data_IF_757910986856
#
_entry.id   IF_757910986856
#
_cell.length_a   1.000
_cell.length_b   1.000
_cell.length_c   1.000
_cell.angle_alpha   90.00
_cell.angle_beta   90.00
_cell.angle_gamma   90.00
#
_symmetry.space_group_name_H-M   'P 1'
#
loop_
_entity.id
_entity.type
_entity.pdbx_description
1 polymer ?
#
# COMPACT_ATOMS: atom_id res chain seq x y z
N UNK A 1 2.94 -5.00 -2.99
CA UNK A 1 4.87 -4.86 -3.39
C UNK A 1 5.55 -5.55 -2.53
N UNK A 2 5.50 -5.67 -1.39
CA UNK A 2 6.66 -6.43 -0.81
C UNK A 2 6.61 -8.14 -1.49
N UNK A 3 5.36 -8.47 -1.58
CA UNK A 3 5.36 -9.98 -2.49
C UNK A 3 5.74 -9.49 -4.03
N UNK A 4 6.02 -8.83 -4.36
CA UNK A 4 6.50 -8.47 -6.20
C UNK A 4 8.42 -8.25 -6.12
N UNK A 5 8.55 -7.30 -5.19
CA UNK A 5 9.60 -6.88 -5.08
C UNK A 5 10.80 -7.80 -4.27
N UNK A 6 9.87 -8.47 -2.81
CA UNK A 6 11.01 -9.28 -2.18
C UNK A 6 12.02 -8.76 -1.27
N UNK A 7 11.25 -6.69 -1.25
CA UNK A 7 12.36 -6.93 -0.44
C UNK A 7 11.99 -6.75 1.22
N UNK A 8 11.30 -6.80 1.48
CA UNK A 8 10.95 -7.05 3.11
C UNK A 8 9.75 -8.20 3.09
N UNK A 9 9.23 -8.96 4.44
CA UNK A 9 8.07 -9.65 4.55
C UNK A 9 7.03 -8.85 4.74
N UNK A 10 5.65 -9.31 4.09
CA UNK A 10 4.72 -8.87 3.85
C UNK A 10 3.67 -9.82 4.92
N UNK A 11 2.93 -9.33 5.80
CA UNK A 11 1.79 -10.18 6.72
C UNK A 11 0.80 -9.85 6.58
N UNK A 12 -0.16 -8.97 5.61
CA UNK A 12 -1.18 -8.57 5.67
C UNK A 12 -1.48 -8.65 3.76
N UNK A 13 -2.98 -8.78 3.40
CA UNK A 13 -3.21 -9.24 2.19
C UNK A 13 -4.37 -7.87 1.82
N UNK A 14 -3.90 -6.92 1.05
CA UNK A 14 -5.18 -5.97 0.67
C UNK A 14 -4.95 -6.22 -0.88
N UNK A 15 -6.69 -6.38 -0.90
CA UNK A 15 -7.57 -6.28 -2.27
C UNK A 15 -7.78 -5.08 -3.13
N UNK A 16 -7.92 -4.52 -3.21
CA UNK A 16 -8.63 -3.40 -4.23
C UNK A 16 -9.29 -3.39 -5.26
N UNK A 17 -10.34 -2.25 -5.92
CA UNK A 17 -11.18 -2.66 -6.86
C UNK A 17 -11.63 -1.32 -6.93
N UNK A 18 -11.66 -1.22 -8.14
CA UNK A 18 -12.22 0.47 -8.85
C UNK A 18 -13.78 0.09 -9.59
N UNK A 19 -14.62 -0.54 -9.39
CA UNK A 19 -15.50 -0.72 -9.44
C UNK A 19 -17.03 -0.05 -8.98
N UNK A 20 -17.76 0.07 -9.12
CA UNK A 20 -18.55 1.03 -8.80
C UNK A 20 -19.06 0.56 -7.04
N UNK A 21 -19.20 1.91 -6.84
CA UNK A 21 -19.30 1.88 -5.31
C UNK A 21 -20.80 0.91 -4.60
N UNK A 22 -20.72 0.13 -3.58
CA UNK A 22 -21.86 -0.83 -3.97
C UNK A 22 -22.39 -1.83 -4.38
N UNK A 23 -21.19 -2.10 -5.82
CA UNK A 23 -21.39 -3.73 -6.73
C UNK A 23 -20.78 -4.43 -6.12
N UNK A 24 -19.52 -4.56 -4.95
CA UNK A 24 -19.35 -5.78 -4.07
C UNK A 24 -20.38 -6.80 -3.17
N UNK A 25 -20.56 -7.71 -3.80
CA UNK A 25 -21.32 -8.74 -3.24
C UNK A 25 -20.93 -9.18 -1.74
N UNK A 26 -20.32 -8.36 -0.51
CA UNK A 26 -19.70 -8.52 0.29
C UNK A 26 -20.44 -9.82 1.59
N UNK A 27 -21.60 -10.13 1.37
CA UNK A 27 -22.29 -11.26 1.37
C UNK A 27 -21.46 -12.59 0.84
N UNK A 28 -21.65 -12.44 -0.13
CA UNK A 28 -20.93 -13.71 -0.97
C UNK A 28 -19.41 -14.19 -0.60
N UNK A 29 -18.94 -12.96 -0.09
CA UNK A 29 -17.23 -12.65 0.22
C UNK A 29 -17.44 -13.97 1.95
N UNK A 30 -18.34 -13.28 2.60
CA UNK A 30 -18.48 -13.84 3.61
C UNK A 30 -18.65 -14.99 3.75
N UNK A 31 -19.78 -15.29 3.37
CA UNK A 31 -20.08 -17.00 3.16
C UNK A 31 -18.73 -17.63 2.62
N UNK A 32 -18.11 -16.97 1.44
CA UNK A 32 -16.82 -17.88 1.52
C UNK A 32 -15.65 -18.37 2.11
N UNK A 33 -15.61 -17.07 3.18
CA UNK A 33 -14.59 -16.79 3.61
C UNK A 33 -14.75 -17.54 5.37
N UNK A 34 -16.58 -17.63 5.69
CA UNK A 34 -16.93 -18.68 6.60
C UNK A 34 -16.89 -20.11 6.41
N UNK A 35 -17.18 -20.52 5.27
CA UNK A 35 -16.75 -21.90 4.69
C UNK A 35 -15.34 -22.58 4.24
N UNK A 36 -14.56 -21.66 4.09
CA UNK A 36 -13.46 -22.13 3.90
C UNK A 36 -12.59 -21.72 4.82
N UNK A 37 -11.98 -20.92 5.80
CA UNK A 37 -10.85 -21.03 6.71
C UNK A 37 -11.69 -21.78 7.99
N UNK A 38 -11.19 -22.12 8.84
CA UNK A 38 -11.43 -22.33 10.10
C UNK A 38 -11.11 -21.60 11.35
N UNK A 39 -10.53 -20.80 11.14
CA UNK A 39 -10.72 -20.17 11.99
C UNK A 39 -10.50 -18.19 10.82
N UNK A 40 -11.97 -17.49 11.32
CA UNK A 40 -12.06 -16.30 11.05
C UNK A 40 -12.54 -14.95 11.83
N UNK A 41 -12.31 -14.03 11.75
CA UNK A 41 -12.85 -13.43 12.24
C UNK A 41 -13.27 -11.35 11.42
N UNK A 42 -14.47 -11.28 11.40
CA UNK A 42 -15.55 -10.01 10.48
C UNK A 42 -16.53 -9.59 11.19
N UNK A 43 -16.43 -8.46 10.85
CA UNK A 43 -17.96 -7.33 11.32
C UNK A 43 -19.31 -8.04 10.58
N UNK A 44 -20.13 -9.09 11.09
CA UNK A 44 -21.44 -9.58 10.71
C UNK A 44 -22.35 -9.01 10.74
N UNK A 45 -23.24 -8.18 9.25
CA UNK A 45 -24.16 -7.58 9.53
C UNK A 45 -24.13 -6.13 9.29
N UNK A 46 -22.86 -5.84 9.51
CA UNK A 46 -22.62 -4.16 8.73
C UNK A 46 -22.67 -3.85 6.99
N UNK A 47 -23.18 -3.12 6.60
CA UNK A 47 -22.77 -2.70 5.26
C UNK A 47 -21.30 -2.18 5.38
N UNK A 48 -20.49 -2.53 4.80
CA UNK A 48 -19.14 -1.87 4.23
C UNK A 48 -19.18 -0.45 4.11
N UNK A 49 -18.75 0.60 4.53
CA UNK A 49 -18.80 1.76 3.39
C UNK A 49 -17.64 1.71 2.68
N UNK A 50 -16.57 1.53 2.51
CA UNK A 50 -15.62 1.78 1.71
C UNK A 50 -14.55 0.30 1.02
N UNK A 51 -15.21 -0.55 2.32
CA UNK A 51 -14.61 -2.18 2.31
C UNK A 51 -14.14 -2.59 3.85
N UNK A 52 -14.40 -3.55 3.45
CA UNK A 52 -14.22 -4.82 5.09
C UNK A 52 -13.03 -5.18 5.04
N UNK A 53 -12.85 -5.32 6.28
CA UNK A 53 -11.73 -6.11 6.99
C UNK A 53 -12.18 -7.46 7.16
N UNK A 54 -10.94 -8.45 7.36
CA UNK A 54 -10.96 -9.82 7.67
C UNK A 54 -9.68 -10.37 8.55
N UNK A 55 -10.00 -10.98 9.36
CA UNK A 55 -8.92 -12.01 9.98
C UNK A 55 -9.29 -13.15 9.60
N UNK A 56 -8.45 -13.55 8.91
CA UNK A 56 -8.40 -15.37 8.17
C UNK A 56 -7.23 -16.08 8.42
N UNK A 57 -7.69 -18.22 9.03
CA UNK A 57 -6.46 -18.43 8.89
C UNK A 57 -6.64 -20.00 9.49
N UNK A 58 -5.71 -20.68 10.10
CA UNK A 58 -6.12 -21.87 10.06
C UNK A 58 -6.73 -21.94 11.87
N UNK A 59 -5.71 -21.28 12.28
CA UNK A 59 -6.30 -20.78 14.07
C UNK A 59 -5.73 -19.09 14.82
N UNK A 60 -5.72 -19.09 15.44
CA UNK A 60 -5.72 -17.21 15.81
C UNK A 60 -4.11 -17.05 15.88
N UNK A 61 -3.28 -18.14 16.41
CA UNK A 61 -1.41 -17.76 15.91
C UNK A 61 -0.76 -17.58 14.44
N UNK A 62 -1.76 -18.30 13.56
CA UNK A 62 -1.54 -18.26 12.49
C UNK A 62 -2.83 -17.37 11.16
N UNK A 63 -3.70 -16.46 11.86
CA UNK A 63 -4.33 -15.64 11.07
C UNK A 63 -3.34 -14.55 10.19
N UNK A 64 -3.94 -14.02 9.33
CA UNK A 64 -3.47 -12.45 8.86
C UNK A 64 -4.90 -11.76 8.82
N UNK A 65 -4.45 -10.59 8.11
CA UNK A 65 -5.27 -9.76 7.62
C UNK A 65 -5.47 -9.69 6.31
N UNK A 66 -6.83 -9.90 6.02
CA UNK A 66 -7.44 -9.82 4.66
C UNK A 66 -8.32 -8.48 4.47
N UNK A 67 -7.65 -7.09 4.08
CA UNK A 67 -8.77 -6.03 3.24
C UNK A 67 -9.19 -6.19 1.88
N UNK A 68 -10.74 -6.09 1.88
CA UNK A 68 -10.71 -6.38 0.67
C UNK A 68 -12.09 -4.89 0.44
N UNK A 69 -11.17 -3.81 -0.09
CA UNK A 69 -12.07 -2.39 -0.32
C UNK A 69 -11.70 -1.77 -2.02
N UNK A 70 -12.69 -1.02 -1.84
CA UNK A 70 -12.90 0.12 -2.65
C UNK A 70 -11.50 0.98 -3.30
N UNK A 71 -11.49 1.61 -4.34
CA UNK A 71 -10.81 2.56 -4.38
C UNK A 71 -10.71 3.22 -5.78
N UNK A 72 -10.00 4.33 -5.94
CA UNK A 72 -9.88 5.28 -7.18
C UNK A 72 -9.64 4.45 -8.34
N UNK A 73 -9.92 4.88 -9.69
CA UNK A 73 -9.83 4.18 -10.58
C UNK A 73 -8.29 3.70 -10.60
N UNK A 74 -8.12 2.44 -11.14
CA UNK A 74 -6.67 2.16 -11.84
C UNK A 74 -6.50 3.23 -13.02
N UNK A 75 -4.89 3.12 -12.77
CA UNK A 75 -4.93 4.11 -14.13
C UNK A 75 -3.39 3.04 -15.29
N UNK A 76 -3.24 1.82 -14.83
CA UNK A 76 -3.30 0.87 -15.46
C UNK A 76 -4.03 -0.43 -15.22
N UNK A 77 -3.64 -1.40 -16.12
CA UNK A 77 -4.63 -2.81 -16.30
C UNK A 77 -3.69 -3.94 -15.18
N UNK A 78 -4.17 -4.66 -14.63
CA UNK A 78 -3.98 -5.04 -13.58
C UNK A 78 -2.62 -6.10 -14.24
N UNK A 79 -1.38 -6.29 -13.50
CA UNK A 79 -0.57 -7.19 -14.17
C UNK A 79 -1.13 -8.80 -13.50
N UNK A 80 -0.70 -9.80 -14.36
CA UNK A 80 -1.14 -11.12 -14.45
C UNK A 80 -0.47 -11.97 -14.24
N UNK A 81 0.00 -12.38 -12.96
CA UNK A 81 1.39 -13.45 -12.72
C UNK A 81 0.56 -14.82 -12.08
N UNK A 82 0.52 -15.93 -12.09
CA UNK A 82 0.04 -17.19 -12.27
C UNK A 82 -1.58 -16.94 -11.72
N UNK A 83 -2.09 -16.44 -12.79
CA UNK A 83 -3.82 -16.06 -12.57
C UNK A 83 -4.00 -15.70 -11.57
N UNK A 84 -2.96 -14.71 -10.91
CA UNK A 84 -3.15 -14.23 -9.83
C UNK A 84 -3.16 -12.75 -10.36
N UNK A 85 -4.02 -11.69 -10.51
CA UNK A 85 -4.38 -10.13 -10.35
C UNK A 85 -3.48 -9.42 -9.58
N UNK A 86 -2.18 -8.45 -9.84
CA UNK A 86 -1.39 -7.49 -8.82
C UNK A 86 -1.66 -6.42 -9.76
N UNK A 87 -1.62 -5.27 -8.90
CA UNK A 87 -1.21 -3.74 -8.74
C UNK A 87 0.49 -3.42 -9.64
N UNK A 88 0.13 -3.38 -10.97
CA UNK A 88 1.83 -2.50 -11.48
C UNK A 88 2.24 -1.91 -10.11
N UNK A 89 3.75 -1.60 -10.37
CA UNK A 89 4.98 -1.03 -9.83
C UNK A 89 4.21 0.44 -9.33
N UNK A 90 4.31 0.85 -10.90
CA UNK A 90 3.35 2.44 -10.96
C UNK A 90 2.57 2.60 -10.17
N UNK A 91 1.47 1.86 -10.36
CA UNK A 91 -0.22 1.55 -9.41
C UNK A 91 0.56 1.56 -7.81
N UNK A 92 1.16 0.80 -7.61
CA UNK A 92 1.62 0.58 -5.91
C UNK A 92 2.47 2.20 -5.53
N UNK A 93 3.24 2.82 -6.73
CA UNK A 93 3.87 3.70 -6.39
C UNK A 93 2.97 5.11 -6.26
N UNK A 94 2.17 5.16 -7.15
CA UNK A 94 1.09 6.40 -6.60
C UNK A 94 0.40 6.12 -5.58
N UNK A 95 -0.39 4.63 -4.70
CA UNK A 95 -0.53 4.62 -3.39
C UNK A 95 0.06 4.44 -2.64
N UNK A 96 1.33 4.17 -2.18
CA UNK A 96 2.58 4.97 -1.52
C UNK A 96 2.59 6.32 -1.20
N UNK A 97 2.78 7.10 -2.57
CA UNK A 97 2.33 8.74 -1.98
C UNK A 97 1.54 8.92 -2.17
N UNK A 98 0.12 7.98 -1.84
CA UNK A 98 -1.16 8.95 -1.27
C UNK A 98 -1.10 8.93 0.68
N UNK A 99 -0.30 7.39 0.28
CA UNK A 99 -0.29 7.27 2.21
C UNK A 99 1.06 8.76 2.69
N UNK A 100 1.94 8.48 2.27
CA UNK A 100 2.76 9.88 2.45
C UNK A 100 2.17 11.50 2.58
N UNK A 101 1.42 11.55 1.70
CA UNK A 101 0.56 12.91 1.80
C UNK A 101 -0.16 13.06 2.80
N UNK A 102 -0.71 11.62 3.25
CA UNK A 102 -1.73 11.65 4.49
C UNK A 102 -0.78 11.94 5.82
N UNK A 103 -0.19 10.25 6.00
CA UNK A 103 0.02 9.92 7.42
C UNK A 103 1.57 9.37 7.08
N UNK A 104 2.58 9.36 6.01
CA UNK A 104 3.68 8.89 6.05
C UNK A 104 4.18 7.07 7.08
N UNK A 105 3.45 6.27 7.05
CA UNK A 105 4.11 4.81 7.45
C UNK A 105 5.49 4.74 7.09
N UNK A 106 5.82 4.47 8.36
CA UNK A 106 7.47 3.66 8.22
C UNK A 106 7.45 2.93 7.25
N UNK A 107 6.44 1.42 6.92
CA UNK A 107 6.46 0.96 6.22
C UNK A 107 6.52 1.13 4.41
N UNK A 108 5.80 2.57 4.39
CA UNK A 108 5.69 2.86 2.98
C UNK A 108 7.37 3.71 2.66
N UNK A 109 7.71 4.47 3.09
CA UNK A 109 8.79 4.82 3.10
C UNK A 109 9.99 4.09 2.81
N UNK A 110 9.78 3.01 3.38
CA UNK A 110 10.73 1.31 2.91
C UNK A 110 10.74 1.13 1.46
N UNK A 111 9.19 1.50 1.35
CA UNK A 111 9.07 0.58 0.09
C UNK A 111 8.89 1.78 -1.24
N UNK A 112 8.89 2.83 -0.84
CA UNK A 112 9.62 3.93 -2.09
C UNK A 112 10.82 3.89 -2.04
N UNK A 113 11.58 3.89 -0.51
CA UNK A 113 13.30 3.49 -1.17
C UNK A 113 13.52 2.64 -1.61
N UNK A 114 12.78 1.42 -1.88
CA UNK A 114 13.61 0.31 -2.74
C UNK A 114 13.23 0.79 -4.28
N UNK A 115 11.73 1.56 -4.35
CA UNK A 115 11.99 1.86 -5.49
C UNK A 115 12.39 3.25 -6.44
N UNK A 116 12.76 3.95 -5.05
CA UNK A 116 14.16 5.21 -5.97
C UNK A 116 15.18 4.52 -6.54
N UNK A 117 15.29 3.04 -6.76
CA UNK A 117 16.41 2.62 -7.80
C UNK A 117 15.90 2.96 -9.01
N UNK A 118 14.88 2.52 -9.89
CA UNK A 118 14.30 2.58 -10.83
C UNK A 118 13.43 4.54 -11.23
N UNK A 119 12.90 4.66 -10.23
CA UNK A 119 12.33 5.83 -9.99
C UNK A 119 11.97 6.64 -9.37
N UNK A 120 12.65 8.08 -9.68
CA UNK A 120 12.59 9.37 -9.47
C UNK A 120 11.70 10.22 -8.84
N UNK A 121 11.93 11.06 -7.85
CA UNK A 121 10.73 11.85 -7.50
C UNK A 121 9.69 12.39 -7.97
N UNK A 122 10.16 12.95 -9.53
CA UNK A 122 9.19 13.74 -10.05
C UNK A 122 8.63 12.11 -10.87
N UNK A 123 9.58 11.30 -11.14
CA UNK A 123 8.26 10.32 -11.69
C UNK A 123 7.05 9.62 -10.70
N UNK A 124 7.26 9.56 -9.37
CA UNK A 124 6.21 9.04 -8.23
C UNK A 124 5.51 10.39 -8.17
N UNK A 125 5.64 11.98 -8.59
CA UNK A 125 4.87 12.09 -8.23
C UNK A 125 4.05 12.45 -9.37
N UNK A 126 4.62 12.52 -10.65
CA UNK A 126 3.72 12.68 -11.60
C UNK A 126 2.57 11.04 -11.57
N UNK A 127 2.96 9.89 -11.01
CA UNK A 127 2.11 8.54 -11.07
C UNK A 127 1.10 9.36 -10.01
N UNK A 128 1.38 10.02 -8.83
CA UNK A 128 0.55 10.30 -8.04
C UNK A 128 -0.50 11.11 -8.63
N UNK A 129 -0.07 11.79 -9.07
CA UNK A 129 -1.00 12.84 -10.01
C UNK A 129 -2.28 12.80 -10.40
N UNK A 130 -1.64 11.69 -11.61
CA UNK A 130 -2.40 11.26 -12.71
C UNK A 130 -3.65 9.90 -12.36
N UNK A 131 -3.17 9.42 -10.99
CA UNK A 131 -3.69 8.52 -10.13
C UNK A 131 -5.12 9.05 -9.76
N UNK A 132 -4.69 10.18 -9.11
CA UNK A 132 -5.36 11.47 -7.93
C UNK A 132 -5.48 12.68 -8.08
N UNK A 133 -6.11 13.13 -9.02
CA UNK A 133 -5.72 14.35 -9.76
C UNK A 133 -6.61 15.45 -9.23
N UNK A 134 -7.55 14.95 -8.43
CA UNK A 134 -8.31 16.12 -7.20
C UNK A 134 -7.90 16.27 -5.62
N UNK A 135 -7.07 15.25 -5.28
CA UNK A 135 -6.41 15.12 -3.98
C UNK A 135 -5.01 15.71 -3.86
N UNK A 136 -4.24 15.47 -5.09
CA UNK A 136 -2.48 15.90 -5.58
C UNK A 136 -2.32 17.08 -5.08
N UNK A 137 -1.62 17.28 -3.93
CA UNK A 137 -0.91 18.55 -3.73
C UNK A 137 0.98 17.66 -3.46
N UNK A 138 1.52 18.29 -4.78
CA UNK A 138 3.04 18.56 -4.92
C UNK A 138 3.71 18.67 -3.54
N UNK A 139 3.62 20.04 -3.11
CA UNK A 139 4.20 20.47 -2.25
C UNK A 139 4.27 19.92 -0.72
N UNK A 140 2.82 19.10 -0.46
CA UNK A 140 2.22 18.55 0.62
C UNK A 140 3.25 17.26 0.72
N UNK A 141 3.25 16.95 -0.13
CA UNK A 141 4.10 15.51 -0.61
C UNK A 141 5.53 15.89 0.00
N UNK A 142 5.92 16.36 -1.37
CA UNK A 142 7.40 17.06 -1.15
C UNK A 142 7.52 16.88 0.01
N UNK A 143 7.24 17.77 1.04
CA UNK A 143 6.73 18.23 2.38
C UNK A 143 7.17 16.81 3.26
N UNK A 144 5.93 15.90 3.43
CA UNK A 144 5.84 14.68 3.66
C UNK A 144 7.08 13.54 3.83
N UNK A 145 7.44 13.35 2.52
CA UNK A 145 8.58 12.62 2.37
C UNK A 145 9.97 12.76 2.78
N UNK A 146 10.15 14.22 3.67
CA UNK A 146 11.08 14.00 4.30
C UNK A 146 10.48 14.32 6.01
N UNK A 147 9.13 14.07 5.89
CA UNK A 147 8.71 13.94 7.85
C UNK A 147 8.35 13.18 7.97
N UNK A 148 9.21 12.29 9.22
CA UNK A 148 9.36 10.83 9.73
C UNK A 148 9.22 10.72 10.83
N UNK A 149 8.23 12.14 12.13
CA UNK A 149 7.91 12.24 12.87
C UNK A 149 6.89 10.77 13.36
N UNK A 150 5.96 10.47 12.73
CA UNK A 150 5.19 9.77 12.40
C UNK A 150 5.95 8.17 12.57
N UNK A 151 6.35 8.13 11.55
CA UNK A 151 6.99 6.91 11.07
C UNK A 151 8.19 6.40 12.11
N UNK A 152 8.98 7.22 12.81
CA UNK A 152 10.13 6.77 13.27
C UNK A 152 9.50 5.73 15.05
N UNK A 153 8.46 6.43 15.41
CA UNK A 153 7.64 5.77 16.56
C UNK A 153 7.26 4.18 16.01
N UNK A 154 7.29 3.93 14.68
CA UNK A 154 6.51 2.94 14.24
C UNK A 154 7.45 1.79 14.35
N UNK A 155 7.28 0.56 14.31
CA UNK A 155 8.64 -0.73 14.45
C UNK A 155 8.56 -0.96 12.99
N UNK A 156 10.08 -1.41 12.77
CA UNK A 156 11.06 -1.15 11.26
C UNK A 156 10.20 -2.50 10.91
N UNK A 157 10.14 -2.93 9.77
CA UNK A 157 9.27 -3.91 8.84
C UNK A 157 10.86 -4.77 9.29
N UNK A 158 10.28 -5.87 9.19
CA UNK A 158 11.54 -7.50 8.63
C UNK A 158 12.22 -7.40 7.11
N UNK A 159 12.90 -6.25 7.12
CA UNK A 159 14.14 -6.34 5.83
C UNK A 159 14.71 -7.19 5.46
N UNK A 160 14.82 -7.35 4.23
CA UNK A 160 14.95 -8.34 3.52
C UNK A 160 16.78 -8.36 2.65
N UNK A 161 16.51 -7.10 2.99
CA UNK A 161 17.83 -5.88 1.99
C UNK A 161 19.01 -6.08 3.32
N UNK A 162 18.95 -6.19 4.38
CA UNK A 162 20.11 -5.69 5.34
C UNK A 162 20.04 -4.11 5.39
N UNK A 163 18.73 -2.97 5.00
CA UNK A 163 18.64 -2.00 5.33
C UNK A 163 18.34 -1.50 6.73
N UNK A 164 18.44 -0.41 7.19
CA UNK A 164 18.54 0.80 8.48
C UNK A 164 17.61 1.33 7.91
N UNK A 165 16.99 2.39 9.13
CA UNK A 165 15.79 2.95 9.06
C UNK A 165 16.72 4.61 8.95
N UNK A 166 17.85 4.78 9.42
CA UNK A 166 18.44 6.16 9.49
C UNK A 166 18.95 6.18 8.38
N UNK A 167 19.59 4.91 7.08
CA UNK A 167 20.12 5.19 5.66
C UNK A 167 18.84 5.75 4.42
N UNK A 168 17.81 5.20 5.36
CA UNK A 168 16.55 5.26 4.37
C UNK A 168 15.94 6.64 4.19
N UNK A 169 16.17 6.89 5.69
CA UNK A 169 15.68 8.79 5.81
C UNK A 169 16.84 9.48 4.85
N UNK A 170 18.03 9.45 5.32
CA UNK A 170 19.45 9.93 4.16
C UNK A 170 18.99 10.12 2.96
N UNK A 171 18.88 8.45 2.14
CA UNK A 171 18.55 8.71 0.90
C UNK A 171 17.45 9.16 -0.02
N UNK A 172 16.33 9.15 0.97
CA UNK A 172 14.76 9.64 0.41
C UNK A 172 15.03 11.51 0.43
N UNK A 173 15.88 11.85 1.86
CA UNK A 173 16.27 13.58 1.64
C UNK A 173 17.06 14.03 0.79
N UNK A 174 17.80 13.05 0.05
CA UNK A 174 19.05 13.35 -0.94
C UNK A 174 18.14 13.15 -2.04
N UNK A 175 17.20 12.52 -2.83
CA UNK A 175 16.35 12.00 -3.48
C UNK A 175 15.66 13.30 -3.57
N UNK A 176 15.01 13.89 -2.70
CA UNK A 176 14.15 15.44 -2.53
C UNK A 176 15.00 16.12 -2.77
N UNK A 177 16.21 16.43 -1.94
CA UNK A 177 16.90 18.15 -2.43
C UNK A 177 17.16 17.92 -4.08
N UNK A 178 17.78 16.63 -4.40
CA UNK A 178 17.79 16.72 -5.74
C UNK A 178 17.39 17.06 -6.71
N UNK A 179 15.84 16.64 -6.50
CA UNK A 179 14.59 16.90 -7.50
C UNK A 179 14.72 18.55 -7.42
N UNK A 180 14.79 18.97 -6.07
CA UNK A 180 14.20 20.86 -5.85
C UNK A 180 15.08 21.46 -6.62
N UNK A 181 16.75 20.62 -6.59
CA UNK A 181 17.65 21.48 -7.33
C UNK A 181 17.82 21.04 -8.93
N UNK A 182 16.97 20.62 -9.45
CA UNK A 182 16.71 20.58 -10.83
C UNK A 182 15.72 21.66 -11.73
#
# INVERSE_FOLDING_TARGET
MSLQIGHRVSVDIDLFTDVPYGSIDFKKIDEFIDNTFPFHDHSSGLNPAMGKSYTIGIDKGHAIKLDVFYTDLFIQPALLVDAIRLTTIEEIIAMKIDVVQRVGRKKDFWDLHELLIDHDIQTMLDLHQQRYPYTHDRELILKNFTDFELADDEFDPVCLRGKYWEFIKEDIVEAVEKHNNK
#
